data_IF_113989333903
#
_entry.id   IF_113989333903
#
_cell.length_a   1.000
_cell.length_b   1.000
_cell.length_c   1.000
_cell.angle_alpha   90.00
_cell.angle_beta   90.00
_cell.angle_gamma   90.00
#
_symmetry.space_group_name_H-M   'P 1'
#
loop_
_entity.id
_entity.type
_entity.pdbx_description
1 polymer ?
#
# COMPACT_ATOMS: atom_id res chain seq x y z
N UNK A 1 31.86 -15.67 -10.58
CA UNK A 1 31.12 -15.38 -8.98
C UNK A 1 30.64 -16.25 -8.72
N UNK A 2 30.92 -16.37 -7.07
CA UNK A 2 30.02 -16.83 -6.46
C UNK A 2 28.79 -16.35 -6.18
N UNK A 3 27.52 -16.63 -6.14
CA UNK A 3 26.02 -16.28 -5.89
C UNK A 3 26.03 -16.11 -4.42
N UNK A 4 25.77 -15.02 -3.94
CA UNK A 4 25.98 -15.28 -2.38
C UNK A 4 24.51 -15.90 -1.76
N UNK A 5 24.67 -16.50 -0.57
CA UNK A 5 23.51 -17.05 0.02
C UNK A 5 22.90 -15.78 0.72
N UNK A 6 21.35 -15.89 0.74
CA UNK A 6 20.61 -15.35 1.37
C UNK A 6 19.82 -16.16 2.47
N UNK A 7 20.52 -15.49 3.83
CA UNK A 7 19.60 -16.39 4.93
C UNK A 7 18.40 -15.44 5.51
N UNK A 8 17.43 -16.11 5.49
CA UNK A 8 16.75 -15.24 6.78
C UNK A 8 16.60 -15.98 7.69
N UNK A 9 16.41 -15.17 9.22
CA UNK A 9 16.65 -15.84 10.79
C UNK A 9 15.69 -14.84 11.38
N UNK A 10 14.60 -16.02 12.27
CA UNK A 10 13.82 -15.18 13.35
C UNK A 10 14.37 -14.93 14.89
N UNK A 11 14.47 -13.75 15.25
CA UNK A 11 14.74 -13.28 16.33
C UNK A 11 13.73 -13.29 17.16
N UNK A 12 13.60 -14.27 18.63
CA UNK A 12 12.92 -13.83 19.80
C UNK A 12 13.01 -13.05 20.61
N UNK A 13 12.39 -11.89 20.78
CA UNK A 13 13.08 -10.89 22.12
C UNK A 13 12.98 -10.80 22.96
N UNK A 14 14.12 -10.89 23.55
CA UNK A 14 14.36 -11.13 25.29
C UNK A 14 14.51 -12.61 25.19
N UNK A 15 14.77 -13.58 24.28
CA UNK A 15 15.61 -14.77 24.21
C UNK A 15 17.26 -14.54 23.49
N UNK A 16 18.03 -15.70 24.04
CA UNK A 16 19.42 -15.83 23.55
C UNK A 16 19.71 -16.16 22.31
N UNK A 17 19.78 -15.34 21.30
CA UNK A 17 20.01 -15.67 19.87
C UNK A 17 21.58 -16.29 19.55
N UNK A 18 21.13 -17.57 19.05
CA UNK A 18 22.57 -18.37 18.52
C UNK A 18 22.18 -18.83 17.28
N UNK A 19 22.86 -18.93 16.40
CA UNK A 19 23.03 -19.12 15.05
C UNK A 19 24.61 -19.81 14.57
N UNK A 20 24.61 -21.44 14.43
CA UNK A 20 26.17 -21.68 13.34
C UNK A 20 25.81 -21.85 11.75
N UNK A 21 27.00 -21.00 11.76
CA UNK A 21 26.95 -20.97 10.18
C UNK A 21 27.99 -21.99 9.31
N UNK A 22 27.94 -22.49 8.52
CA UNK A 22 28.97 -22.94 8.18
C UNK A 22 29.01 -22.70 6.29
N UNK A 23 30.42 -22.22 5.77
CA UNK A 23 30.58 -21.70 4.29
C UNK A 23 31.31 -23.08 3.39
N UNK A 24 30.90 -23.08 2.74
CA UNK A 24 31.43 -24.30 1.76
C UNK A 24 31.19 -23.90 0.18
N UNK A 25 32.36 -24.42 -0.54
CA UNK A 25 32.30 -24.16 -2.03
C UNK A 25 32.04 -25.72 -2.35
N UNK A 26 31.21 -25.85 -3.67
CA UNK A 26 31.45 -26.95 -4.14
C UNK A 26 31.36 -26.75 -5.47
N UNK A 27 32.31 -27.42 -6.22
CA UNK A 27 33.09 -26.94 -7.99
C UNK A 27 31.85 -26.91 -9.11
N UNK A 28 30.39 -27.22 -8.34
CA UNK A 28 28.85 -27.33 -9.18
C UNK A 28 27.93 -26.52 -8.93
N UNK A 29 26.70 -26.63 -9.26
CA UNK A 29 25.55 -26.25 -9.04
C UNK A 29 24.93 -26.90 -7.96
N UNK A 30 24.38 -26.67 -7.16
CA UNK A 30 23.71 -27.33 -6.14
C UNK A 30 22.47 -26.88 -5.70
N UNK A 31 21.43 -28.02 -5.00
CA UNK A 31 20.60 -27.58 -4.49
C UNK A 31 20.06 -27.93 -3.08
N UNK A 32 19.00 -28.17 -2.20
CA UNK A 32 18.90 -28.15 -1.21
C UNK A 32 17.67 -29.66 -1.05
N UNK A 33 18.17 -31.10 -0.73
CA UNK A 33 16.52 -31.84 -0.17
C UNK A 33 16.84 -32.68 0.74
N UNK A 34 15.55 -31.56 1.83
CA UNK A 34 15.41 -32.59 3.28
C UNK A 34 17.09 -32.65 4.35
N UNK A 35 17.64 -30.81 4.18
CA UNK A 35 18.69 -30.81 5.13
C UNK A 35 19.93 -31.69 3.81
N UNK A 36 19.89 -31.95 3.29
CA UNK A 36 21.20 -32.04 2.46
C UNK A 36 21.69 -31.29 1.07
N UNK A 37 23.01 -31.22 0.67
CA UNK A 37 22.90 -30.57 -0.71
C UNK A 37 23.08 -31.93 -1.61
N UNK A 38 22.21 -31.49 -2.46
CA UNK A 38 22.19 -31.99 -3.85
C UNK A 38 22.80 -31.36 -4.91
N UNK A 39 23.43 -32.22 -6.05
CA UNK A 39 23.53 -32.04 -7.28
C UNK A 39 22.02 -31.35 -7.98
N UNK A 40 22.03 -30.00 -8.31
CA UNK A 40 21.18 -28.96 -9.03
C UNK A 40 20.97 -29.92 -10.60
N UNK A 41 21.57 -30.58 -11.24
CA UNK A 41 21.54 -31.04 -12.31
C UNK A 41 20.56 -32.68 -12.24
N UNK A 42 21.34 -33.47 -11.60
CA UNK A 42 21.05 -35.40 -10.99
C UNK A 42 20.18 -35.50 -10.10
N UNK A 43 20.17 -34.47 -8.98
CA UNK A 43 19.54 -34.98 -7.57
C UNK A 43 20.28 -35.56 -6.81
N UNK A 44 21.40 -35.89 -7.04
CA UNK A 44 22.10 -37.09 -6.46
C UNK A 44 22.58 -36.01 -5.25
N UNK A 45 22.91 -37.08 -3.90
CA UNK A 45 23.78 -36.24 -2.54
C UNK A 45 25.00 -35.89 -3.16
N UNK A 46 25.46 -34.85 -2.77
CA UNK A 46 26.76 -34.08 -3.23
C UNK A 46 27.66 -35.00 -2.29
N UNK A 47 28.72 -35.55 -2.62
CA UNK A 47 29.71 -36.21 -1.74
C UNK A 47 30.56 -35.39 -1.16
N UNK A 48 30.97 -35.95 -0.14
CA UNK A 48 31.60 -34.82 1.15
C UNK A 48 33.22 -34.60 0.17
N UNK A 49 33.81 -35.77 -0.47
CA UNK A 49 34.96 -35.26 -1.17
C UNK A 49 35.13 -33.54 -2.06
N UNK A 50 33.82 -33.34 -2.52
CA UNK A 50 33.37 -32.12 -3.19
C UNK A 50 33.12 -30.99 -2.85
N UNK A 51 33.20 -31.18 -1.29
CA UNK A 51 32.37 -30.11 -0.49
C UNK A 51 33.84 -29.35 0.32
N UNK A 52 34.61 -28.09 -0.46
CA UNK A 52 35.59 -27.63 0.45
C UNK A 52 34.79 -26.58 1.47
N UNK A 53 35.51 -26.67 2.54
CA UNK A 53 34.84 -25.90 3.79
C UNK A 53 35.75 -24.89 3.85
N UNK A 54 35.01 -23.86 3.96
CA UNK A 54 35.77 -22.40 4.62
C UNK A 54 36.70 -22.86 5.99
N UNK A 55 37.51 -21.98 5.89
CA UNK A 55 38.60 -21.93 7.37
C UNK A 55 38.79 -20.47 7.54
N UNK A 56 38.47 -20.24 8.64
CA UNK A 56 38.33 -19.16 9.59
C UNK A 56 39.33 -19.29 10.56
N UNK A 57 40.23 -20.00 10.38
CA UNK A 57 41.62 -19.64 11.67
C UNK A 57 42.34 -18.60 11.26
N UNK A 58 42.69 -17.45 12.31
CA UNK A 58 43.11 -16.49 12.39
C UNK A 58 42.24 -15.16 11.66
N UNK A 59 41.19 -15.52 11.33
CA UNK A 59 40.32 -14.53 10.87
C UNK A 59 40.22 -13.49 11.84
N UNK A 60 39.02 -12.41 11.92
CA UNK A 60 38.62 -11.64 12.35
C UNK A 60 37.54 -11.48 11.63
N UNK A 61 35.56 -10.91 12.07
CA UNK A 61 34.65 -11.01 11.28
C UNK A 61 33.86 -9.82 12.17
N UNK A 62 33.28 -9.39 11.44
CA UNK A 62 31.40 -8.48 12.10
C UNK A 62 30.62 -7.90 10.80
N UNK A 63 29.45 -7.58 11.89
CA UNK A 63 28.11 -7.91 10.73
C UNK A 63 27.48 -6.37 11.64
N UNK A 64 27.08 -5.65 11.12
CA UNK A 64 25.85 -4.82 11.29
C UNK A 64 24.53 -5.05 10.90
N UNK A 65 23.65 -5.12 11.77
CA UNK A 65 22.43 -5.19 11.21
C UNK A 65 21.97 -3.57 11.22
N UNK A 66 20.90 -3.34 9.64
CA UNK A 66 20.32 -2.14 9.41
C UNK A 66 19.10 -2.38 9.11
N UNK A 67 17.99 -1.38 9.19
CA UNK A 67 16.61 -1.24 8.76
C UNK A 67 16.87 -1.89 6.82
N UNK A 68 17.14 -1.32 6.52
CA UNK A 68 17.59 -1.09 4.80
C UNK A 68 18.74 -1.20 4.54
N UNK A 69 19.03 -1.56 3.15
CA UNK A 69 20.77 -1.38 2.67
C UNK A 69 21.30 0.02 2.83
N UNK A 70 22.00 0.23 2.99
CA UNK A 70 23.11 1.58 3.27
C UNK A 70 22.00 2.26 4.54
N UNK A 71 21.55 1.98 4.81
CA UNK A 71 20.57 2.97 6.02
C UNK A 71 21.82 3.25 6.89
N UNK A 72 22.19 4.56 7.32
CA UNK A 72 23.26 4.95 7.89
C UNK A 72 22.87 4.60 9.68
N UNK A 73 21.96 3.97 9.93
CA UNK A 73 21.63 4.14 11.18
C UNK A 73 22.25 2.69 11.92
N UNK A 74 22.90 1.91 12.17
CA UNK A 74 23.29 0.69 12.94
C UNK A 74 22.64 0.39 14.24
N UNK A 75 21.28 -0.69 13.91
CA UNK A 75 20.66 -1.76 15.06
C UNK A 75 21.02 -2.42 15.90
N UNK A 76 22.50 -3.26 15.34
CA UNK A 76 22.98 -3.68 16.18
C UNK A 76 24.64 -4.24 15.53
N UNK A 77 25.75 -4.17 16.05
CA UNK A 77 26.63 -4.48 15.31
C UNK A 77 27.37 -5.81 16.57
N UNK A 78 27.61 -6.62 15.51
CA UNK A 78 27.87 -8.16 16.14
C UNK A 78 29.56 -8.34 15.82
N UNK A 79 30.66 -8.33 16.25
CA UNK A 79 31.92 -8.65 15.89
C UNK A 79 32.80 -9.46 16.74
N UNK A 80 34.21 -10.16 16.53
CA UNK A 80 34.52 -11.04 16.89
C UNK A 80 35.11 -10.46 18.27
N UNK A 81 35.47 -8.84 18.29
CA UNK A 81 36.06 -8.10 18.96
C UNK A 81 35.25 -7.99 20.50
N UNK A 82 33.20 -7.69 19.47
CA UNK A 82 32.42 -7.60 20.64
C UNK A 82 31.93 -9.12 21.28
N UNK A 83 32.30 -9.93 20.98
CA UNK A 83 31.64 -11.49 21.81
C UNK A 83 30.26 -11.48 20.50
N UNK A 84 29.65 -10.78 19.59
CA UNK A 84 28.64 -11.16 18.74
C UNK A 84 28.86 -12.05 17.57
N UNK A 85 30.52 -12.31 17.44
CA UNK A 85 30.94 -13.10 16.26
C UNK A 85 31.84 -14.59 17.22
N UNK A 86 31.69 -15.48 17.33
CA UNK A 86 32.58 -16.92 17.44
C UNK A 86 33.03 -17.68 16.17
N UNK A 87 34.45 -17.42 16.21
CA UNK A 87 35.31 -17.82 14.77
C UNK A 87 35.33 -19.33 15.14
N UNK A 88 35.42 -20.46 14.81
CA UNK A 88 36.25 -22.08 14.94
C UNK A 88 35.95 -23.22 14.17
N UNK A 89 37.57 -23.17 13.58
CA UNK A 89 37.68 -23.23 12.30
C UNK A 89 37.08 -23.16 10.95
N UNK A 90 35.94 -24.35 10.70
CA UNK A 90 35.00 -23.84 9.26
C UNK A 90 33.63 -22.87 9.98
N UNK A 91 33.31 -22.71 11.25
CA UNK A 91 32.09 -22.63 11.93
C UNK A 91 32.58 -21.12 12.09
N UNK A 92 31.27 -20.20 11.74
CA UNK A 92 31.13 -18.64 12.20
C UNK A 92 29.43 -18.35 12.83
N UNK A 93 29.84 -18.68 14.35
CA UNK A 93 28.60 -18.28 14.93
C UNK A 93 28.17 -16.58 15.59
N UNK A 94 26.74 -16.75 14.94
CA UNK A 94 26.52 -15.75 15.76
C UNK A 94 25.22 -15.41 16.92
N UNK A 95 25.77 -14.75 17.65
CA UNK A 95 25.40 -14.19 19.07
C UNK A 95 24.61 -13.33 19.67
N UNK A 96 23.52 -13.40 19.80
CA UNK A 96 22.97 -12.24 21.10
C UNK A 96 22.34 -12.64 22.11
N UNK A 97 22.53 -11.87 22.70
CA UNK A 97 21.64 -12.17 24.73
C UNK A 97 20.41 -11.65 24.49
N UNK A 98 20.17 -11.90 25.36
CA UNK A 98 18.68 -11.86 25.68
C UNK A 98 18.44 -10.52 26.01
N UNK A 99 19.79 -9.72 26.66
CA UNK A 99 19.66 -8.37 26.70
C UNK A 99 19.62 -7.46 25.67
N UNK A 100 20.30 -7.71 24.49
CA UNK A 100 20.34 -7.31 23.27
C UNK A 100 19.13 -7.34 22.61
N UNK A 101 18.37 -8.62 22.30
CA UNK A 101 17.46 -9.02 21.79
C UNK A 101 15.92 -8.17 22.10
N UNK A 102 16.12 -8.23 23.52
CA UNK A 102 14.77 -7.36 24.31
C UNK A 102 15.07 -5.77 23.86
N UNK A 103 16.38 -5.41 24.02
CA UNK A 103 16.48 -4.07 23.47
C UNK A 103 16.25 -3.35 22.45
N UNK A 104 15.92 -3.72 21.34
CA UNK A 104 15.19 -3.76 19.97
C UNK A 104 13.88 -2.75 20.03
N UNK A 105 13.79 -1.95 19.15
CA UNK A 105 12.53 -1.68 19.65
C UNK A 105 11.72 -1.56 18.41
N UNK A 106 10.50 -1.83 18.57
CA UNK A 106 9.27 -2.33 17.54
C UNK A 106 8.93 -1.23 16.69
N UNK A 107 8.35 -1.15 15.58
CA UNK A 107 8.18 -0.17 14.65
C UNK A 107 8.38 0.10 13.46
N UNK A 108 7.54 1.04 12.50
CA UNK A 108 8.02 1.10 11.24
C UNK A 108 9.01 2.21 11.39
N UNK A 109 8.77 2.93 12.04
CA UNK A 109 9.85 4.62 12.24
C UNK A 109 11.21 4.19 13.20
N UNK A 110 12.57 4.82 12.71
CA UNK A 110 13.03 4.61 14.12
C UNK A 110 13.18 5.18 14.83
N UNK A 111 13.45 4.91 16.24
CA UNK A 111 14.82 3.79 16.05
C UNK A 111 13.91 2.47 15.85
N UNK A 112 12.88 2.16 15.66
CA UNK A 112 11.55 0.84 15.50
C UNK A 112 12.37 -0.20 14.23
N UNK A 113 12.26 -1.40 14.31
CA UNK A 113 12.03 -1.92 13.25
C UNK A 113 11.07 -2.89 13.53
N UNK A 114 10.60 -3.39 11.65
CA UNK A 114 10.09 -4.84 11.97
C UNK A 114 10.72 -5.96 11.26
N UNK A 115 11.77 -6.11 10.05
CA UNK A 115 12.99 -6.31 9.83
C UNK A 115 14.00 -5.70 9.83
N UNK A 116 15.37 -6.56 9.88
CA UNK A 116 16.93 -5.88 9.50
C UNK A 116 17.65 -6.84 8.77
N UNK A 117 18.23 -5.73 7.98
CA UNK A 117 19.52 -6.42 6.99
C UNK A 117 20.87 -6.48 7.41
N UNK A 118 21.73 -7.57 7.28
CA UNK A 118 23.10 -7.41 8.01
C UNK A 118 23.83 -8.40 7.03
N UNK A 119 25.38 -7.78 6.84
CA UNK A 119 26.36 -8.19 5.83
C UNK A 119 27.01 -8.58 7.04
N UNK A 120 27.89 -10.04 6.45
CA UNK A 120 29.16 -10.40 7.12
C UNK A 120 30.28 -10.22 6.43
N UNK A 121 31.44 -9.38 7.06
CA UNK A 121 32.07 -8.57 6.63
C UNK A 121 33.88 -9.98 7.33
N UNK A 122 34.40 -10.65 6.83
CA UNK A 122 35.51 -11.00 7.15
C UNK A 122 36.80 -10.93 6.94
N UNK A 123 37.65 -10.20 7.78
CA UNK A 123 38.85 -9.59 7.67
C UNK A 123 39.96 -11.32 7.69
N UNK A 124 40.93 -11.53 6.52
CA UNK A 124 41.50 -12.45 6.49
C UNK A 124 42.86 -11.93 7.72
N UNK A 125 43.88 -13.18 8.11
CA UNK A 125 45.12 -12.85 8.78
C UNK A 125 46.29 -11.81 7.91
N UNK A 126 46.07 -11.76 6.43
CA UNK A 126 46.92 -10.67 5.39
C UNK A 126 46.08 -9.30 5.41
N UNK A 127 45.16 -9.10 5.96
CA UNK A 127 44.59 -8.01 6.26
C UNK A 127 43.66 -7.25 5.16
N UNK A 128 43.17 -9.07 4.34
CA UNK A 128 41.92 -8.60 3.21
C UNK A 128 40.67 -8.54 3.32
N UNK A 129 40.34 -7.83 3.21
CA UNK A 129 38.45 -7.82 3.85
C UNK A 129 37.70 -8.61 3.13
N UNK A 130 37.15 -9.40 3.13
CA UNK A 130 36.04 -10.41 2.35
C UNK A 130 34.84 -9.77 2.53
N UNK A 131 33.82 -9.08 2.22
CA UNK A 131 32.48 -9.46 1.77
C UNK A 131 32.00 -10.80 1.67
N UNK A 132 31.43 -11.50 2.54
CA UNK A 132 31.03 -12.93 1.90
C UNK A 132 29.50 -12.74 1.66
N UNK A 133 28.90 -11.57 1.46
CA UNK A 133 27.51 -11.45 1.02
C UNK A 133 27.11 -10.22 0.54
N UNK A 134 26.62 -9.58 -0.84
CA UNK A 134 26.09 -8.59 -1.58
C UNK A 134 25.07 -9.13 -1.14
N UNK A 135 24.04 -8.85 -0.50
CA UNK A 135 22.14 -8.98 -0.04
C UNK A 135 22.33 -9.14 1.34
N UNK A 136 20.88 -8.65 1.57
CA UNK A 136 20.34 -8.83 2.80
C UNK A 136 19.60 -9.93 3.50
N UNK A 137 20.21 -10.36 4.85
CA UNK A 137 19.98 -11.18 5.66
C UNK A 137 18.70 -10.40 6.52
N UNK A 138 17.68 -11.20 5.70
CA UNK A 138 16.65 -10.75 6.23
C UNK A 138 16.02 -11.28 8.13
N UNK A 139 15.90 -11.05 8.92
CA UNK A 139 15.45 -11.10 9.87
C UNK A 139 13.89 -10.81 9.93
N UNK A 140 13.20 -12.18 10.57
CA UNK A 140 11.46 -11.88 10.91
C UNK A 140 11.52 -12.19 12.04
N UNK A 141 10.36 -11.67 12.51
CA UNK A 141 9.71 -12.08 14.08
C UNK A 141 8.98 -12.96 13.85
N UNK A 142 8.97 -13.71 14.50
CA UNK A 142 7.37 -14.85 15.37
C UNK A 142 7.32 -14.16 16.81
N UNK A 143 6.34 -13.94 16.71
CA UNK A 143 5.58 -14.21 18.17
C UNK A 143 4.72 -15.59 18.98
N UNK A 144 4.72 -15.91 19.44
CA UNK A 144 3.82 -16.82 20.01
C UNK A 144 3.91 -16.99 21.72
N UNK A 145 2.94 -16.46 22.09
CA UNK A 145 2.33 -15.97 23.23
C UNK A 145 1.43 -16.81 23.28
N UNK A 146 1.35 -18.32 23.79
CA UNK A 146 -0.22 -18.58 24.63
C UNK A 146 0.28 -19.05 25.76
N UNK A 147 -0.82 -18.38 26.78
CA UNK A 147 -0.52 -18.67 27.78
C UNK A 147 -1.81 -19.30 28.41
N UNK A 148 -2.18 -20.94 28.71
CA UNK A 148 -3.33 -20.86 29.30
C UNK A 148 -3.02 -21.92 29.94
N UNK A 149 -4.00 -21.93 31.50
CA UNK A 149 -3.80 -22.60 32.96
C UNK A 149 -4.56 -23.66 33.08
N UNK A 150 -4.12 -24.39 33.61
CA UNK A 150 -5.14 -25.65 33.99
C UNK A 150 -4.13 -25.95 34.94
N UNK A 151 -3.57 -26.55 36.30
CA UNK A 151 -3.12 -27.50 37.07
C UNK A 151 -1.51 -27.90 37.04
N UNK A 152 -1.09 -26.52 38.03
CA UNK A 152 0.11 -27.07 39.47
C UNK A 152 1.53 -27.43 38.41
N UNK A 153 1.90 -27.51 37.11
CA UNK A 153 3.11 -28.25 36.72
C UNK A 153 3.14 -27.04 35.32
N UNK A 154 4.80 -26.92 35.10
CA UNK A 154 4.94 -26.38 33.59
C UNK A 154 5.52 -27.06 32.93
N UNK A 155 4.74 -27.51 31.96
CA UNK A 155 5.30 -28.47 30.73
C UNK A 155 5.09 -27.78 29.76
N UNK A 156 6.46 -27.74 28.98
CA UNK A 156 6.91 -27.19 27.66
C UNK A 156 6.50 -27.92 26.57
N UNK A 157 5.22 -27.93 26.09
CA UNK A 157 4.98 -28.62 24.52
C UNK A 157 5.16 -27.69 23.20
N UNK A 158 5.88 -28.28 22.78
CA UNK A 158 6.49 -27.66 21.51
C UNK A 158 5.43 -27.94 20.14
N UNK A 159 4.21 -27.31 20.23
CA UNK A 159 3.36 -27.29 18.79
C UNK A 159 4.48 -27.62 17.71
N UNK A 160 5.01 -28.27 16.96
CA UNK A 160 6.23 -28.12 15.84
C UNK A 160 5.16 -27.39 14.98
N UNK A 161 5.45 -26.26 14.23
CA UNK A 161 4.73 -25.95 12.58
C UNK A 161 5.52 -26.51 12.27
N UNK A 162 4.34 -26.63 10.79
CA UNK A 162 4.54 -27.44 9.48
C UNK A 162 6.01 -26.51 8.91
N UNK A 163 6.79 -27.93 7.84
CA UNK A 163 7.84 -27.52 7.44
C UNK A 163 6.95 -26.42 5.97
N UNK A 164 7.26 -25.62 5.61
CA UNK A 164 7.42 -25.01 4.91
C UNK A 164 7.54 -25.06 3.58
N UNK A 165 7.33 -25.73 3.03
CA UNK A 165 7.70 -26.30 1.51
C UNK A 165 8.44 -24.95 0.55
N UNK A 166 10.10 -24.93 0.64
CA UNK A 166 10.51 -24.59 -0.53
C UNK A 166 10.28 -25.23 -1.68
N UNK A 167 9.68 -24.94 -2.68
CA UNK A 167 9.81 -25.24 -3.89
C UNK A 167 11.30 -24.24 -5.09
N UNK A 168 11.89 -25.45 -5.09
CA UNK A 168 12.97 -24.82 -6.58
C UNK A 168 12.40 -25.19 -7.46
N UNK A 169 11.86 -23.94 -8.19
CA UNK A 169 11.55 -23.41 -9.72
C UNK A 169 12.60 -23.74 -10.26
N UNK A 170 13.00 -24.83 -11.33
CA UNK A 170 14.29 -24.53 -12.39
C UNK A 170 13.55 -23.52 -13.61
N UNK A 171 15.37 -23.26 -13.92
CA UNK A 171 15.21 -22.62 -14.97
C UNK A 171 15.02 -20.94 -15.18
N UNK A 172 15.90 -20.00 -16.46
CA UNK A 172 16.77 -20.15 -16.66
C UNK A 172 18.50 -19.51 -16.74
N UNK A 173 19.15 -20.15 -17.28
CA UNK A 173 20.93 -19.16 -17.45
C UNK A 173 21.01 -17.40 -17.70
N UNK A 174 21.96 -16.64 -17.27
CA UNK A 174 22.11 -15.68 -16.66
C UNK A 174 21.47 -14.65 -17.82
N UNK A 175 20.67 -13.94 -17.18
CA UNK A 175 19.71 -13.00 -17.66
C UNK A 175 21.35 -11.76 -18.43
N UNK A 176 20.81 -11.65 -19.89
CA UNK A 176 21.99 -10.34 -20.42
C UNK A 176 21.68 -9.09 -19.86
N UNK A 177 22.80 -8.72 -19.81
CA UNK A 177 22.10 -6.90 -19.02
C UNK A 177 21.45 -6.24 -19.03
N UNK A 178 20.79 -6.28 -17.48
CA UNK A 178 19.87 -5.36 -17.14
C UNK A 178 19.23 -4.45 -18.21
N UNK A 179 18.07 -5.15 -19.29
CA UNK A 179 17.41 -4.18 -20.03
C UNK A 179 16.80 -3.24 -19.28
N UNK A 180 16.60 -1.91 -19.77
CA UNK A 180 16.15 -0.86 -19.05
C UNK A 180 15.09 -1.29 -17.84
N UNK A 181 14.63 -0.81 -17.10
CA UNK A 181 13.88 -1.11 -16.22
C UNK A 181 12.18 -1.39 -16.77
N UNK A 182 11.96 -2.99 -17.25
CA UNK A 182 10.48 -2.92 -17.69
C UNK A 182 9.46 -2.06 -17.25
N UNK A 183 8.69 -1.74 -17.94
CA UNK A 183 7.92 -0.38 -17.82
C UNK A 183 6.96 -1.26 -16.53
N UNK A 184 6.68 -0.25 -15.32
CA UNK A 184 5.41 -0.72 -13.93
C UNK A 184 4.19 -0.73 -15.11
N UNK A 185 3.65 -1.91 -14.73
CA UNK A 185 2.75 -2.69 -15.56
C UNK A 185 1.45 -1.85 -16.15
N UNK A 186 1.93 -1.87 -17.27
CA UNK A 186 0.56 -0.83 -18.24
C UNK A 186 1.65 0.52 -18.84
N UNK A 187 3.36 0.03 -19.47
CA UNK A 187 4.03 0.95 -19.93
C UNK A 187 4.46 0.28 -21.38
N UNK A 188 4.84 0.96 -22.33
CA UNK A 188 5.34 0.77 -23.47
C UNK A 188 6.37 1.64 -23.85
N UNK A 189 7.58 0.49 -23.93
CA UNK A 189 8.78 1.02 -24.45
C UNK A 189 8.99 1.70 -26.06
N UNK A 190 8.53 2.75 -26.58
CA UNK A 190 8.84 2.89 -27.93
C UNK A 190 9.82 3.78 -28.57
N UNK A 191 11.08 3.51 -29.50
CA UNK A 191 11.61 4.40 -30.09
C UNK A 191 11.50 5.96 -29.81
N UNK A 192 12.65 6.56 -29.34
CA UNK A 192 12.26 8.31 -29.64
C UNK A 192 12.74 8.98 -31.18
N UNK A 193 12.03 8.96 -31.55
CA UNK A 193 11.95 9.90 -32.80
C UNK A 193 12.88 10.81 -33.10
N UNK A 194 13.27 11.80 -34.08
CA UNK A 194 14.18 12.41 -34.68
C UNK A 194 14.42 14.00 -33.92
N UNK A 195 13.44 14.13 -32.82
CA UNK A 195 13.46 15.28 -31.61
C UNK A 195 13.43 14.53 -30.18
N UNK A 196 14.27 15.11 -29.93
CA UNK A 196 14.18 15.27 -28.14
C UNK A 196 13.32 15.34 -27.35
N UNK A 197 12.55 14.26 -26.23
CA UNK A 197 11.43 14.76 -25.21
C UNK A 197 11.72 14.77 -24.31
N UNK A 198 11.09 15.90 -23.81
CA UNK A 198 10.93 16.29 -22.33
C UNK A 198 10.66 15.42 -21.52
N UNK A 199 11.03 15.53 -19.77
CA UNK A 199 10.39 14.90 -18.67
C UNK A 199 8.71 15.38 -19.10
N UNK A 200 8.36 14.22 -18.25
CA UNK A 200 6.72 15.25 -17.87
C UNK A 200 5.87 15.12 -19.62
N UNK A 201 6.32 14.66 -19.92
CA UNK A 201 5.73 15.10 -21.48
C UNK A 201 4.53 14.25 -22.13
N UNK A 202 3.14 14.33 -22.47
CA UNK A 202 2.54 13.88 -23.34
C UNK A 202 3.12 13.60 -24.81
N UNK A 203 2.96 11.91 -24.97
CA UNK A 203 4.10 11.73 -26.50
C UNK A 203 2.60 11.04 -27.27
N UNK A 204 3.12 10.70 -28.69
CA UNK A 204 2.35 10.14 -29.53
C UNK A 204 3.83 9.36 -30.20
N UNK A 205 2.67 8.78 -31.73
CA UNK A 205 3.35 7.76 -31.99
C UNK A 205 3.54 8.84 -33.61
N UNK A 206 4.21 8.92 -34.34
CA UNK A 206 3.95 9.34 -35.67
C UNK A 206 4.07 7.78 -36.82
N UNK A 207 4.13 8.95 -38.03
CA UNK A 207 3.39 7.10 -39.18
C UNK A 207 4.82 5.88 -39.24
N UNK A 208 6.20 6.32 -38.52
CA UNK A 208 6.99 5.35 -38.97
C UNK A 208 6.79 4.32 -37.31
N UNK A 209 5.92 4.78 -36.47
CA UNK A 209 6.19 4.14 -34.98
C UNK A 209 6.96 5.17 -33.91
N UNK A 210 7.64 6.17 -33.97
CA UNK A 210 8.31 6.15 -33.40
C UNK A 210 7.72 7.22 -32.36
N UNK A 211 8.67 7.68 -31.34
CA UNK A 211 7.56 8.43 -30.07
C UNK A 211 7.93 9.98 -30.66
N UNK A 212 7.22 10.99 -30.51
CA UNK A 212 6.69 12.66 -30.61
C UNK A 212 6.38 12.63 -29.93
N UNK A 213 6.38 14.38 -29.74
CA UNK A 213 5.91 15.25 -28.96
C UNK A 213 4.47 15.21 -29.10
N UNK A 214 3.98 15.02 -28.44
CA UNK A 214 2.22 15.11 -28.73
C UNK A 214 1.86 16.89 -29.18
N UNK A 215 1.01 16.85 -29.98
CA UNK A 215 0.24 18.07 -30.16
C UNK A 215 -0.72 18.30 -30.66
N UNK A 216 -1.68 18.72 -30.06
CA UNK A 216 -3.08 19.02 -30.32
C UNK A 216 -3.87 19.71 -31.89
N UNK A 217 -2.72 20.56 -31.83
CA UNK A 217 -2.99 21.19 -33.60
C UNK A 217 -2.49 20.19 -34.96
N UNK A 218 -1.80 18.88 -34.46
CA UNK A 218 -1.71 18.36 -35.59
C UNK A 218 -2.73 17.04 -35.74
N UNK A 219 -3.67 17.28 -36.84
CA UNK A 219 -4.44 16.22 -36.92
C UNK A 219 -4.12 14.93 -37.10
N UNK A 220 -2.99 14.62 -37.10
CA UNK A 220 -2.10 12.74 -37.41
C UNK A 220 -1.98 12.78 -35.73
N UNK A 221 -2.39 13.72 -34.92
CA UNK A 221 -2.00 12.80 -33.20
C UNK A 221 -3.17 12.65 -32.68
N UNK A 222 -4.36 13.14 -33.37
CA UNK A 222 -5.67 12.49 -33.00
C UNK A 222 -5.70 11.10 -32.78
N UNK A 223 -5.90 10.34 -31.47
CA UNK A 223 -5.71 8.98 -31.26
C UNK A 223 -4.39 7.93 -31.86
N UNK A 224 -3.33 8.74 -31.95
CA UNK A 224 -2.38 8.20 -31.99
C UNK A 224 -1.12 8.61 -30.77
N UNK A 225 -2.26 9.39 -29.66
CA UNK A 225 -1.34 9.53 -28.36
C UNK A 225 -1.69 8.37 -27.79
N UNK A 226 0.02 8.44 -26.79
CA UNK A 226 0.29 6.82 -26.20
C UNK A 226 0.36 6.80 -24.43
N UNK A 227 0.72 7.91 -24.15
CA UNK A 227 0.96 8.42 -22.79
C UNK A 227 1.40 9.73 -22.40
N UNK A 228 2.47 9.32 -21.00
CA UNK A 228 3.23 10.27 -20.67
C UNK A 228 4.50 9.92 -20.43
N UNK A 229 5.87 10.38 -20.33
CA UNK A 229 7.30 10.29 -20.25
C UNK A 229 7.20 11.00 -18.95
N UNK A 230 7.96 10.12 -18.31
CA UNK A 230 8.35 10.22 -16.29
C UNK A 230 9.50 11.44 -16.94
N UNK A 231 10.77 11.01 -17.55
CA UNK A 231 12.21 10.82 -17.91
C UNK A 231 11.96 11.92 -19.60
N UNK A 232 13.35 12.91 -19.58
CA UNK A 232 13.29 13.44 -20.40
C UNK A 232 14.49 11.91 -21.54
N UNK A 233 14.40 12.29 -22.84
CA UNK A 233 14.65 11.39 -23.56
C UNK A 233 15.80 11.86 -24.87
N UNK A 234 16.41 11.65 -25.46
CA UNK A 234 16.98 12.18 -26.52
C UNK A 234 17.13 11.10 -27.77
N UNK A 235 16.91 11.59 -29.14
CA UNK A 235 16.30 11.01 -30.19
C UNK A 235 16.76 9.62 -30.25
N UNK A 236 16.74 8.22 -30.37
CA UNK A 236 16.81 7.41 -30.73
C UNK A 236 17.14 6.59 -29.19
N UNK A 237 16.76 7.20 -28.15
CA UNK A 237 16.16 6.29 -27.24
C UNK A 237 15.30 5.31 -27.10
N UNK A 238 15.09 4.49 -26.20
CA UNK A 238 13.78 3.72 -25.46
C UNK A 238 13.89 4.55 -24.38
N UNK A 239 12.29 5.45 -24.84
CA UNK A 239 11.52 6.00 -23.99
C UNK A 239 10.49 4.98 -23.44
N UNK A 240 10.31 4.74 -21.92
CA UNK A 240 9.32 4.56 -21.59
C UNK A 240 8.24 5.08 -21.09
N UNK A 241 6.77 4.93 -22.04
CA UNK A 241 5.60 5.58 -22.18
C UNK A 241 4.35 5.35 -21.09
N UNK A 242 4.70 5.73 -20.07
CA UNK A 242 3.55 5.41 -18.88
C UNK A 242 2.15 5.57 -19.77
N UNK A 243 1.16 4.78 -19.64
CA UNK A 243 -0.10 4.45 -20.21
C UNK A 243 -1.08 4.41 -18.54
N UNK A 244 -0.65 4.06 -17.62
CA UNK A 244 -1.36 3.82 -16.20
C UNK A 244 -0.13 4.39 -15.17
N UNK A 245 -0.83 4.65 -13.61
CA UNK A 245 -0.22 5.01 -12.61
C UNK A 245 -0.41 6.81 -12.33
N UNK A 246 -0.09 6.66 -10.91
CA UNK A 246 0.36 8.60 -10.95
C UNK A 246 1.53 8.86 -11.05
N UNK A 247 1.40 9.68 -11.79
CA UNK A 247 2.47 11.31 -11.55
C UNK A 247 3.11 12.19 -10.99
N UNK A 248 3.57 12.26 -10.23
CA UNK A 248 3.85 13.46 -9.43
C UNK A 248 5.03 14.30 -10.06
N UNK A 249 4.76 15.34 -10.19
CA UNK A 249 5.70 16.71 -10.41
C UNK A 249 5.24 17.72 -9.74
N UNK A 250 6.42 18.31 -9.16
CA UNK A 250 6.12 19.76 -8.08
C UNK A 250 6.20 20.75 -8.96
N UNK A 251 6.08 20.73 -10.19
CA UNK A 251 5.98 22.16 -11.11
C UNK A 251 4.47 22.22 -11.78
N UNK A 252 3.72 20.91 -10.68
CA UNK A 252 2.15 21.12 -11.05
C UNK A 252 1.18 22.30 -10.25
N UNK A 253 -0.02 22.92 -11.27
CA UNK A 253 -0.32 23.81 -9.93
C UNK A 253 -1.62 23.33 -10.96
N UNK A 254 -2.13 22.22 -11.21
CA UNK A 254 -3.70 22.27 -11.78
C UNK A 254 -4.76 22.30 -10.70
N UNK A 255 -5.89 22.58 -11.25
CA UNK A 255 -7.31 22.31 -10.19
C UNK A 255 -7.73 20.80 -10.50
N UNK A 256 -8.49 20.36 -9.33
CA UNK A 256 -9.19 18.92 -9.44
C UNK A 256 -9.92 18.94 -11.00
N UNK A 257 -9.73 18.13 -11.69
CA UNK A 257 -10.38 18.18 -12.88
C UNK A 257 -9.45 17.55 -14.16
N UNK A 258 -10.38 17.54 -15.28
CA UNK A 258 -9.15 16.88 -16.92
C UNK A 258 -8.16 17.53 -16.97
N UNK A 259 -7.10 16.33 -17.68
CA UNK A 259 -6.22 16.85 -18.17
C UNK A 259 -6.05 16.55 -19.24
N UNK A 260 -5.64 17.51 -20.39
CA UNK A 260 -5.60 17.19 -22.12
C UNK A 260 -4.63 17.33 -22.95
N UNK A 261 -4.19 16.79 -23.52
CA UNK A 261 -3.44 16.97 -24.59
C UNK A 261 -2.98 18.15 -25.31
N UNK A 262 -1.97 18.93 -25.05
CA UNK A 262 -0.99 20.22 -25.33
C UNK A 262 -0.47 20.23 -26.42
N UNK A 263 -0.01 21.59 -26.63
CA UNK A 263 0.99 21.55 -27.69
C UNK A 263 2.34 21.38 -27.42
N UNK A 264 3.48 20.83 -28.57
CA UNK A 264 4.69 20.14 -28.54
C UNK A 264 4.83 19.53 -26.95
N UNK A 265 3.56 18.53 -26.67
CA UNK A 265 4.09 17.61 -25.39
C UNK A 265 3.60 18.09 -24.28
N UNK A 266 3.48 19.44 -24.06
CA UNK A 266 2.63 19.96 -23.02
C UNK A 266 1.35 19.51 -22.50
N UNK A 267 0.96 19.42 -21.24
CA UNK A 267 -0.40 18.90 -20.59
C UNK A 267 -1.26 20.06 -20.18
N UNK A 268 -2.17 20.47 -20.56
CA UNK A 268 -3.51 21.63 -20.70
C UNK A 268 -4.56 21.21 -19.82
N UNK A 269 -4.91 22.03 -18.59
CA UNK A 269 -6.11 22.33 -18.41
C UNK A 269 -7.54 22.76 -19.00
N UNK A 270 -7.46 23.19 -20.21
CA UNK A 270 -8.15 23.35 -21.23
C UNK A 270 -7.53 23.43 -22.92
N UNK A 271 -8.32 23.49 -23.58
CA UNK A 271 -8.31 23.18 -25.11
C UNK A 271 -6.75 24.21 -25.61
N UNK A 272 -5.96 24.48 -25.92
CA UNK A 272 -5.02 25.16 -26.64
C UNK A 272 -5.49 26.11 -27.28
N UNK A 273 -5.19 26.93 -27.93
CA UNK A 273 -5.51 27.80 -28.69
C UNK A 273 -4.95 27.35 -30.67
N UNK A 274 -6.05 27.41 -31.78
CA UNK A 274 -5.55 26.22 -32.74
C UNK A 274 -5.52 24.63 -32.79
N UNK A 275 -5.83 24.06 -31.25
CA UNK A 275 -6.62 22.83 -30.93
C UNK A 275 -7.42 21.70 -31.92
N UNK A 276 -7.10 21.37 -32.99
CA UNK A 276 -8.04 20.34 -33.80
C UNK A 276 -8.70 19.63 -32.98
N UNK A 277 -7.97 19.04 -32.16
CA UNK A 277 -8.90 18.09 -31.44
C UNK A 277 -8.83 17.95 -29.71
N UNK A 278 -9.78 17.70 -28.81
CA UNK A 278 -9.28 17.58 -27.15
C UNK A 278 -9.62 16.08 -26.86
N UNK A 279 -8.22 15.42 -26.45
CA UNK A 279 -8.24 14.39 -25.75
C UNK A 279 -7.54 14.31 -24.30
N UNK A 280 -8.45 13.52 -23.24
CA UNK A 280 -8.42 13.64 -22.33
C UNK A 280 -6.86 12.65 -22.17
N UNK A 281 -6.44 12.98 -21.08
CA UNK A 281 -4.67 11.84 -21.20
C UNK A 281 -4.77 11.28 -19.83
N UNK A 282 -5.24 12.30 -18.65
CA UNK A 282 -5.50 12.05 -17.34
C UNK A 282 -6.82 12.69 -16.22
N UNK A 283 -6.82 12.96 -15.16
CA UNK A 283 -7.19 13.62 -14.45
C UNK A 283 -6.31 13.95 -13.39
N UNK A 284 -5.89 14.73 -12.64
CA UNK A 284 -5.40 16.25 -11.55
C UNK A 284 -6.28 15.60 -10.21
N UNK A 285 -5.82 15.21 -9.61
CA UNK A 285 -6.64 14.76 -8.14
C UNK A 285 -5.97 15.57 -7.11
N UNK A 286 -5.33 16.38 -7.11
CA UNK A 286 -4.69 17.39 -6.42
C UNK A 286 -3.76 17.94 -7.66
N UNK A 287 -3.35 19.77 -6.56
CA UNK A 287 -1.96 20.01 -7.58
C UNK A 287 -0.92 19.76 -8.27
N UNK A 288 -0.70 18.34 -7.15
CA UNK A 288 0.66 17.81 -7.70
C UNK A 288 0.59 16.42 -8.03
N UNK A 289 -1.06 15.78 -8.02
CA UNK A 289 -0.81 14.28 -8.23
C UNK A 289 -2.00 14.24 -9.44
N UNK A 290 -1.21 12.82 -10.46
CA UNK A 290 -1.99 12.94 -11.44
C UNK A 290 -2.68 11.34 -10.91
N UNK A 291 -3.91 10.77 -11.38
CA UNK A 291 -4.17 9.41 -11.53
C UNK A 291 -5.32 8.92 -12.82
N UNK A 292 -4.75 8.27 -13.62
CA UNK A 292 -5.64 6.82 -14.75
C UNK A 292 -6.29 5.79 -13.97
N UNK A 293 -7.21 5.74 -13.63
CA UNK A 293 -8.20 4.94 -13.74
C UNK A 293 -9.30 5.23 -14.51
N UNK A 294 -9.82 4.68 -15.32
CA UNK A 294 -10.78 4.90 -16.32
C UNK A 294 -11.49 3.71 -15.94
N UNK A 295 -12.86 3.08 -15.32
CA UNK A 295 -13.66 2.13 -15.24
C UNK A 295 -13.30 1.28 -16.32
N UNK A 296 -12.84 -0.13 -15.73
CA UNK A 296 -12.77 -1.22 -16.83
C UNK A 296 -13.49 -1.56 -18.35
N UNK A 297 -13.37 -1.01 -19.47
CA UNK A 297 -13.83 -0.58 -20.25
C UNK A 297 -14.38 -1.92 -21.17
N UNK A 298 -15.96 -1.82 -21.58
CA UNK A 298 -16.47 -3.01 -22.36
C UNK A 298 -16.43 -3.09 -23.55
N UNK A 299 -16.93 -3.96 -24.72
CA UNK A 299 -17.32 -3.51 -25.82
C UNK A 299 -18.65 -3.91 -26.20
N UNK A 300 -19.19 -2.83 -26.45
CA UNK A 300 -20.45 -2.97 -26.70
C UNK A 300 -20.88 -2.61 -28.15
N UNK A 301 -22.22 -3.16 -28.73
CA UNK A 301 -22.51 -3.16 -29.95
C UNK A 301 -23.26 -1.67 -30.10
N UNK A 302 -22.93 -0.64 -30.77
CA UNK A 302 -23.75 0.62 -30.98
C UNK A 302 -23.81 1.03 -32.70
N UNK A 303 -25.13 1.04 -33.05
CA UNK A 303 -24.70 1.77 -34.63
C UNK A 303 -24.24 1.12 -35.43
N UNK A 304 -24.31 -0.12 -35.04
CA UNK A 304 -24.04 -1.43 -36.54
C UNK A 304 -21.93 -1.63 -36.19
N UNK A 305 -21.22 -1.22 -35.42
CA UNK A 305 -19.76 -1.08 -35.03
C UNK A 305 -20.01 -1.26 -33.31
N UNK A 306 -18.92 -2.32 -33.22
CA UNK A 306 -18.31 -2.51 -32.09
C UNK A 306 -17.51 -1.17 -31.47
N UNK A 307 -18.09 -0.76 -30.12
CA UNK A 307 -17.50 0.36 -29.40
C UNK A 307 -16.84 -0.05 -28.58
N UNK A 308 -15.83 0.70 -27.93
CA UNK A 308 -15.21 0.57 -26.60
C UNK A 308 -16.28 1.53 -25.68
N UNK A 309 -17.09 1.22 -24.67
CA UNK A 309 -17.49 1.96 -23.46
C UNK A 309 -17.44 1.65 -22.47
N UNK A 310 -17.91 2.58 -21.29
CA UNK A 310 -17.39 2.40 -19.96
C UNK A 310 -18.82 1.75 -19.04
N UNK A 311 -18.06 0.95 -18.35
CA UNK A 311 -19.40 0.67 -16.84
C UNK A 311 -20.00 1.79 -16.71
N UNK A 312 -21.15 1.64 -15.95
CA UNK A 312 -21.84 2.84 -15.33
C UNK A 312 -21.36 3.04 -13.94
N UNK A 313 -20.85 3.75 -13.26
CA UNK A 313 -20.69 3.84 -11.69
C UNK A 313 -21.40 4.41 -10.91
N UNK A 314 -22.39 5.29 -11.54
CA UNK A 314 -23.64 5.55 -10.79
C UNK A 314 -24.96 5.82 -11.76
N UNK A 315 -25.58 5.28 -11.34
CA UNK A 315 -26.99 5.71 -11.69
C UNK A 315 -27.85 6.82 -11.44
N UNK A 316 -28.65 7.05 -12.71
CA UNK A 316 -29.40 7.99 -13.30
C UNK A 316 -30.98 8.16 -13.04
N UNK A 317 -31.26 6.61 -13.31
CA UNK A 317 -32.38 5.87 -13.19
C UNK A 317 -32.89 5.48 -14.14
N UNK A 318 -34.16 6.03 -15.30
CA UNK A 318 -34.43 5.37 -16.36
C UNK A 318 -33.40 5.20 -17.47
N UNK A 319 -32.57 6.65 -17.59
CA UNK A 319 -31.49 6.74 -18.71
C UNK A 319 -30.33 5.74 -18.63
N UNK A 320 -30.30 4.45 -18.00
CA UNK A 320 -29.27 3.77 -17.37
C UNK A 320 -30.01 2.93 -18.12
N UNK A 321 -30.88 2.22 -18.30
CA UNK A 321 -31.89 1.19 -18.24
C UNK A 321 -31.45 0.40 -18.89
N UNK A 322 -30.74 -1.17 -18.79
CA UNK A 322 -30.19 -2.36 -19.78
C UNK A 322 -28.26 -1.79 -19.77
N UNK A 323 -27.57 -0.63 -19.24
CA UNK A 323 -26.40 -0.31 -18.60
C UNK A 323 -25.53 -1.54 -17.85
N UNK A 324 -24.61 -1.99 -17.97
CA UNK A 324 -23.67 -2.94 -17.36
C UNK A 324 -22.81 -1.81 -16.30
N UNK A 325 -23.47 -2.30 -15.22
CA UNK A 325 -23.00 -1.50 -13.65
C UNK A 325 -21.03 -1.98 -13.45
N UNK A 326 -20.44 -1.34 -13.26
CA UNK A 326 -18.91 -1.05 -12.57
C UNK A 326 -18.93 -0.50 -11.71
N UNK A 327 -18.11 -0.89 -10.47
CA UNK A 327 -16.88 -0.55 -9.15
C UNK A 327 -16.69 0.49 -9.73
N UNK A 328 -16.46 1.21 -8.23
CA UNK A 328 -16.12 2.69 -8.19
C UNK A 328 -14.76 1.98 -7.54
N UNK A 329 -13.96 3.25 -7.17
CA UNK A 329 -12.32 2.55 -6.96
C UNK A 329 -12.47 2.40 -5.67
N UNK A 330 -13.10 2.07 -4.82
CA UNK A 330 -12.73 1.49 -3.46
C UNK A 330 -13.38 -0.20 -4.23
N UNK A 331 -13.63 -0.33 -4.68
CA UNK A 331 -14.08 -1.78 -5.64
C UNK A 331 -15.12 -2.18 -5.56
N UNK A 332 -16.57 -1.50 -5.03
CA UNK A 332 -17.39 -1.69 -4.11
C UNK A 332 -18.79 -0.93 -5.70
N UNK A 333 -20.03 -1.95 -5.43
CA UNK A 333 -21.15 -1.04 -6.84
C UNK A 333 -21.27 0.08 -5.71
N UNK A 334 -21.64 1.07 -6.57
CA UNK A 334 -22.16 2.56 -5.83
C UNK A 334 -23.57 2.62 -5.14
N UNK A 335 -24.34 3.13 -4.35
CA UNK A 335 -25.61 2.72 -3.55
C UNK A 335 -26.50 3.14 -4.36
N UNK A 336 -26.16 3.75 -5.27
CA UNK A 336 -27.48 4.22 -6.27
C UNK A 336 -27.74 3.29 -7.18
N UNK A 337 -27.14 2.28 -7.34
CA UNK A 337 -26.93 0.79 -8.11
C UNK A 337 -28.32 -0.10 -7.94
N UNK A 338 -28.65 0.12 -5.89
CA UNK A 338 -29.15 -0.68 -4.96
C UNK A 338 -30.72 -0.36 -5.49
N UNK A 339 -31.77 -1.40 -5.85
CA UNK A 339 -33.08 -0.79 -5.43
C UNK A 339 -33.17 -0.30 -4.07
N UNK A 340 -34.61 0.68 -3.90
CA UNK A 340 -34.82 1.16 -2.91
C UNK A 340 -35.20 -0.05 -2.18
N UNK A 341 -34.21 -0.05 -0.94
CA UNK A 341 -34.51 -0.36 0.50
C UNK A 341 -33.69 -1.45 0.31
N UNK A 342 -32.77 -1.81 -0.51
CA UNK A 342 -31.63 -2.99 -0.37
C UNK A 342 -30.40 -1.66 -0.36
N UNK A 343 -29.32 -2.21 0.66
CA UNK A 343 -28.58 -1.16 0.67
C UNK A 343 -28.38 -0.23 1.82
N UNK A 344 -27.27 0.94 2.44
CA UNK A 344 -27.56 1.35 3.82
C UNK A 344 -28.59 2.11 3.83
N UNK A 345 -29.35 1.88 4.83
CA UNK A 345 -30.79 2.66 5.25
C UNK A 345 -30.62 4.36 4.85
N UNK A 346 -30.44 5.29 4.25
CA UNK A 346 -30.16 6.45 3.56
C UNK A 346 -31.51 6.96 2.97
N UNK A 347 -31.26 8.72 3.37
CA UNK A 347 -32.27 9.70 3.08
C UNK A 347 -31.07 11.31 2.46
N UNK A 348 -31.71 11.66 1.49
CA UNK A 348 -31.38 13.07 1.02
C UNK A 348 -32.02 13.88 1.88
N UNK A 349 -31.38 14.69 2.59
CA UNK A 349 -32.02 15.70 3.51
C UNK A 349 -31.28 16.95 3.28
N UNK A 350 -32.06 18.44 3.20
CA UNK A 350 -31.37 19.54 3.02
C UNK A 350 -30.72 19.79 4.63
N UNK A 351 -29.59 20.02 4.47
CA UNK A 351 -28.87 20.35 5.61
C UNK A 351 -29.54 22.20 6.08
N UNK A 352 -29.92 22.18 7.52
CA UNK A 352 -29.97 23.47 7.96
C UNK A 352 -28.84 24.53 8.58
N UNK A 353 -27.70 24.03 8.68
CA UNK A 353 -26.75 24.53 8.79
C UNK A 353 -25.08 23.69 8.63
N UNK A 354 -24.17 24.31 8.58
CA UNK A 354 -23.31 22.97 7.93
C UNK A 354 -22.75 21.89 9.05
N UNK A 355 -22.15 21.11 8.06
CA UNK A 355 -22.18 19.72 8.76
C UNK A 355 -20.83 19.10 8.47
N UNK A 356 -20.27 18.35 9.56
CA UNK A 356 -18.88 18.00 9.01
C UNK A 356 -18.57 16.24 8.75
N UNK A 357 -18.19 16.03 8.13
CA UNK A 357 -17.94 14.05 8.17
C UNK A 357 -17.60 13.78 9.63
N UNK A 358 -18.55 12.53 9.47
CA UNK A 358 -18.50 11.96 10.84
C UNK A 358 -19.63 12.45 11.74
N UNK A 359 -20.36 13.69 11.33
CA UNK A 359 -21.44 14.69 12.33
C UNK A 359 -22.55 13.83 12.82
N UNK A 360 -22.90 13.10 13.70
CA UNK A 360 -24.22 12.54 14.06
C UNK A 360 -25.46 13.89 13.97
N UNK A 361 -26.41 13.47 13.21
CA UNK A 361 -27.30 14.79 12.49
C UNK A 361 -29.11 14.09 13.15
N UNK A 362 -29.36 14.99 13.67
CA UNK A 362 -30.85 15.33 14.11
C UNK A 362 -31.96 15.35 12.97
N UNK A 363 -32.72 14.87 12.64
CA UNK A 363 -33.81 15.46 11.29
C UNK A 363 -35.29 16.05 12.28
N UNK A 364 -35.51 17.33 11.73
CA UNK A 364 -36.39 18.14 12.17
C UNK A 364 -36.93 18.96 11.38
N UNK A 365 -38.38 19.20 11.39
CA UNK A 365 -39.36 19.68 11.15
C UNK A 365 -38.74 21.59 10.97
N UNK A 366 -38.61 21.72 9.96
CA UNK A 366 -38.00 23.21 9.75
C UNK A 366 -38.82 23.97 8.26
N UNK A 367 -40.35 23.41 7.72
CA UNK A 367 -41.23 23.74 6.82
C UNK A 367 -40.18 22.64 6.23
N UNK A 368 -40.52 21.73 6.33
CA UNK A 368 -40.12 20.08 5.97
C UNK A 368 -38.86 19.79 6.19
N UNK A 369 -38.50 18.30 5.74
CA UNK A 369 -37.61 17.82 6.96
C UNK A 369 -36.40 18.46 6.30
N UNK A 370 -35.58 18.85 7.45
CA UNK A 370 -34.12 19.53 7.42
C UNK A 370 -33.17 18.67 8.31
N UNK A 371 -31.84 18.62 8.06
CA UNK A 371 -31.09 17.68 9.12
C UNK A 371 -29.98 18.97 9.52
N UNK A 372 -29.59 18.43 11.06
CA UNK A 372 -28.93 19.33 11.84
C UNK A 372 -28.08 18.88 12.81
N UNK A 373 -26.69 19.25 13.05
CA UNK A 373 -26.30 18.40 14.42
C UNK A 373 -27.25 18.10 15.36
N UNK A 374 -26.87 16.52 15.83
CA UNK A 374 -27.64 16.54 16.89
C UNK A 374 -26.79 16.42 18.19
N UNK A 375 -27.34 16.78 18.99
CA UNK A 375 -26.83 17.46 20.73
C UNK A 375 -27.51 17.15 22.22
N UNK A 376 -26.51 16.69 22.84
CA UNK A 376 -26.92 16.42 23.91
C UNK A 376 -27.44 17.42 24.94
N UNK A 377 -27.01 18.77 24.85
CA UNK A 377 -27.82 20.02 25.76
C UNK A 377 -29.18 20.09 25.19
N UNK A 378 -29.98 19.75 24.16
CA UNK A 378 -30.95 19.88 23.73
C UNK A 378 -32.00 18.69 23.45
N UNK A 379 -32.85 18.90 24.28
CA UNK A 379 -33.94 17.97 24.22
C UNK A 379 -34.91 17.87 22.52
N UNK A 380 -35.41 16.75 22.34
CA UNK A 380 -35.59 16.96 21.09
C UNK A 380 -34.15 17.67 19.50
N UNK A 381 -33.25 17.12 19.85
CA UNK A 381 -32.00 17.42 19.36
C UNK A 381 -31.10 15.89 19.66
N UNK A 382 -31.98 14.69 20.14
CA UNK A 382 -31.31 13.40 19.59
C UNK A 382 -30.90 12.66 18.31
N UNK A 383 -29.73 12.40 18.05
CA UNK A 383 -29.29 11.60 16.81
C UNK A 383 -30.20 10.85 15.88
N UNK A 384 -31.00 10.60 14.71
CA UNK A 384 -31.73 10.01 13.92
C UNK A 384 -30.49 9.50 13.30
N UNK A 385 -29.30 9.84 12.96
CA UNK A 385 -28.32 9.21 11.76
C UNK A 385 -27.07 10.14 11.91
N UNK A 386 -26.39 9.47 10.99
CA UNK A 386 -24.91 10.14 10.84
C UNK A 386 -24.86 10.95 8.74
N UNK A 387 -23.40 11.47 8.86
CA UNK A 387 -23.12 11.94 7.48
C UNK A 387 -21.69 11.07 7.19
N UNK A 388 -21.49 11.06 6.24
CA UNK A 388 -20.28 10.67 5.64
C UNK A 388 -19.56 11.53 5.10
N UNK A 389 -19.97 12.95 4.92
CA UNK A 389 -19.01 13.98 3.99
C UNK A 389 -19.40 15.24 4.77
N UNK A 390 -18.64 16.28 4.74
CA UNK A 390 -18.90 17.44 4.46
C UNK A 390 -20.31 17.82 4.17
N UNK A 391 -21.22 19.13 4.41
CA UNK A 391 -22.05 19.43 3.38
C UNK A 391 -22.65 21.28 4.40
N UNK A 392 -22.79 22.17 3.15
CA UNK A 392 -22.82 23.25 3.70
C UNK A 392 -24.11 23.35 3.98
N UNK A 393 -24.67 24.44 4.66
CA UNK A 393 -25.87 24.73 5.20
C UNK A 393 -26.55 24.96 4.04
N UNK A 394 -27.96 24.30 3.79
CA UNK A 394 -28.81 24.35 2.54
C UNK A 394 -28.17 23.30 1.10
N UNK A 395 -27.22 22.85 1.71
CA UNK A 395 -26.99 21.44 0.38
C UNK A 395 -27.62 20.49 1.29
N UNK A 396 -27.55 19.25 0.25
CA UNK A 396 -28.63 18.01 0.22
C UNK A 396 -27.27 17.42 0.83
N UNK A 397 -27.55 16.65 2.14
CA UNK A 397 -27.08 15.68 2.98
C UNK A 397 -27.63 14.54 2.57
N UNK A 398 -26.69 13.10 2.77
CA UNK A 398 -26.79 11.73 2.64
C UNK A 398 -26.76 11.38 4.16
N UNK A 399 -28.12 11.20 4.74
CA UNK A 399 -27.66 10.75 5.64
C UNK A 399 -28.04 9.65 6.03
N UNK A 400 -27.35 8.51 6.66
CA UNK A 400 -27.57 7.48 6.92
C UNK A 400 -27.92 7.36 8.62
N UNK A 401 -29.14 6.46 8.15
CA UNK A 401 -29.80 6.13 9.59
C UNK A 401 -29.53 4.69 10.64
N UNK A 402 -28.55 3.93 9.78
CA UNK A 402 -27.81 2.99 10.28
C UNK A 402 -26.70 2.53 9.81
N UNK A 403 -25.48 1.49 10.62
CA UNK A 403 -24.07 0.99 10.02
C UNK A 403 -23.59 1.95 10.72
N UNK A 404 -21.97 1.81 9.89
CA UNK A 404 -20.80 1.41 10.27
C UNK A 404 -20.70 3.79 10.19
N UNK A 405 -19.86 4.94 10.87
CA UNK A 405 -19.56 5.70 10.62
C UNK A 405 -18.42 5.76 10.56
N UNK A 406 -17.39 6.08 9.87
CA UNK A 406 -16.05 5.16 9.73
C UNK A 406 -15.36 6.95 9.46
N UNK A 407 -15.96 8.41 9.57
CA UNK A 407 -15.55 9.59 9.87
C UNK A 407 -15.50 9.67 11.17
N UNK A 408 -15.07 8.99 12.26
CA UNK A 408 -14.91 10.01 13.53
C UNK A 408 -13.69 9.58 14.14
N UNK A 409 -13.13 10.15 15.09
CA UNK A 409 -11.79 9.95 15.36
C UNK A 409 -12.21 9.99 16.81
N UNK A 410 -10.87 9.20 17.42
CA UNK A 410 -10.87 9.52 19.20
C UNK A 410 -11.36 8.53 19.90
N UNK A 411 -12.24 7.53 19.42
CA UNK A 411 -12.89 6.74 19.83
C UNK A 411 -12.38 5.67 20.85
N UNK A 412 -12.78 4.99 21.56
CA UNK A 412 -12.14 3.89 22.36
C UNK A 412 -13.34 2.92 22.27
N UNK A 413 -12.63 1.33 21.69
CA UNK A 413 -14.05 0.38 21.65
C UNK A 413 -15.17 -0.11 22.61
N UNK A 414 -15.99 -0.01 22.29
CA UNK A 414 -17.17 -0.10 23.57
C UNK A 414 -18.26 0.80 22.99
N UNK A 415 -19.41 0.87 24.30
CA UNK A 415 -20.68 1.97 24.26
C UNK A 415 -20.37 3.20 23.74
N UNK A 416 -20.70 3.99 22.94
CA UNK A 416 -21.06 5.74 22.77
C UNK A 416 -21.76 6.29 22.82
N UNK A 417 -22.11 7.33 23.28
CA UNK A 417 -23.12 8.12 23.88
C UNK A 417 -23.10 9.45 23.18
N UNK A 418 -24.44 10.19 22.46
CA UNK A 418 -24.36 11.65 21.83
C UNK A 418 -23.92 12.09 22.91
N UNK A 419 -23.08 13.54 22.77
CA UNK A 419 -22.24 14.26 23.26
C UNK A 419 -22.89 15.92 23.79
N UNK A 420 -22.41 16.56 24.63
CA UNK A 420 -22.90 18.42 24.64
C UNK A 420 -22.35 18.95 23.41
N UNK A 421 -21.12 18.51 22.33
CA UNK A 421 -20.78 19.37 21.97
C UNK A 421 -21.44 18.42 20.24
N UNK A 422 -22.19 19.73 19.67
CA UNK A 422 -23.27 19.67 18.98
C UNK A 422 -21.91 18.56 17.85
N UNK A 423 -23.11 16.86 17.17
CA UNK A 423 -22.56 16.26 15.97
C UNK A 423 -21.64 15.38 16.96
N UNK A 424 -21.10 15.22 17.95
CA UNK A 424 -20.21 14.35 18.22
C UNK A 424 -20.63 13.13 19.41
N UNK A 425 -19.87 11.97 19.30
CA UNK A 425 -19.77 11.06 20.48
C UNK A 425 -18.53 10.53 21.28
N UNK A 426 -19.04 10.14 22.24
CA UNK A 426 -17.72 9.78 23.06
C UNK A 426 -18.31 8.47 24.40
N UNK A 427 -17.56 8.16 25.09
CA UNK A 427 -17.45 6.74 25.53
C UNK A 427 -18.24 7.35 27.01
N UNK A 428 -18.72 8.55 27.27
CA UNK A 428 -19.09 9.19 28.70
C UNK A 428 -20.28 9.88 28.41
N UNK A 429 -21.36 9.47 29.35
CA UNK A 429 -22.29 9.61 28.96
C UNK A 429 -22.67 11.24 29.79
N UNK A 430 -23.58 11.94 28.87
CA UNK A 430 -23.66 13.31 29.89
C UNK A 430 -24.31 13.02 30.79
N UNK A 431 -24.40 14.07 32.40
CA UNK A 431 -25.01 13.78 33.24
C UNK A 431 -25.47 14.87 33.88
N UNK A 432 -25.64 16.17 33.37
CA UNK A 432 -26.17 17.12 33.40
C UNK A 432 -27.69 17.34 33.38
N UNK A 433 -28.90 17.75 34.50
CA UNK A 433 -30.10 17.92 34.01
C UNK A 433 -30.39 18.44 33.12
N UNK A 434 -31.09 18.08 32.41
CA UNK A 434 -32.04 18.40 30.94
C UNK A 434 -31.16 18.02 29.72
N UNK A 435 -29.68 17.02 30.01
CA UNK A 435 -28.84 16.18 29.10
C UNK A 435 -29.81 15.09 28.68
N UNK A 436 -29.64 15.00 27.18
CA UNK A 436 -30.32 13.95 26.61
C UNK A 436 -29.20 13.03 26.34
N UNK A 437 -29.41 11.83 27.62
CA UNK A 437 -28.72 10.87 27.05
C UNK A 437 -29.27 9.53 26.22
N UNK A 438 -28.59 9.48 25.04
CA UNK A 438 -28.98 8.25 23.87
C UNK A 438 -27.56 7.93 23.31
N UNK A 439 -27.51 6.33 23.51
CA UNK A 439 -26.58 5.46 23.32
C UNK A 439 -26.40 5.22 21.62
N UNK A 440 -25.26 6.19 21.12
CA UNK A 440 -25.75 6.15 19.63
C UNK A 440 -25.05 4.69 18.80
N UNK A 441 -24.49 4.15 19.59
CA UNK A 441 -24.23 2.19 19.27
C UNK A 441 -22.73 1.77 19.99
N UNK A 442 -21.99 1.40 19.34
CA UNK A 442 -20.44 0.84 19.74
C UNK A 442 -19.77 1.21 18.48
N UNK A 443 -18.29 1.33 19.39
CA UNK A 443 -17.21 2.42 18.71
C UNK A 443 -16.75 1.19 18.17
N UNK A 444 -15.99 -0.11 16.97
CA UNK A 444 -15.35 -0.81 17.01
C UNK A 444 -14.35 -0.74 16.62
N UNK A 445 -13.67 0.53 16.63
CA UNK A 445 -12.23 0.96 16.59
C UNK A 445 -11.98 2.42 17.15
N UNK A 446 -11.07 3.02 16.93
CA UNK A 446 -10.53 4.61 17.00
C UNK A 446 -11.53 5.39 16.19
N UNK A 447 -11.51 4.93 14.59
CA UNK A 447 -11.96 5.89 13.89
C UNK A 447 -13.57 5.17 13.32
N UNK A 448 -14.23 4.07 14.21
CA UNK A 448 -15.22 3.56 13.50
C UNK A 448 -16.66 2.86 14.63
N UNK A 449 -17.63 3.83 14.72
CA UNK A 449 -18.77 3.46 15.25
C UNK A 449 -19.30 3.13 14.49
N UNK A 450 -20.42 1.66 15.12
CA UNK A 450 -21.54 1.05 14.56
C UNK A 450 -23.12 1.92 15.10
N UNK A 451 -23.43 2.29 14.27
CA UNK A 451 -24.36 3.42 14.62
C UNK A 451 -25.48 2.05 14.82
N UNK A 452 -26.43 2.19 15.97
CA UNK A 452 -27.68 1.85 16.05
C UNK A 452 -28.31 2.70 17.13
N UNK A 453 -29.03 3.92 17.06
CA UNK A 453 -29.56 4.54 17.48
C UNK A 453 -30.84 3.94 19.05
N UNK A 454 -29.75 4.51 20.24
CA UNK A 454 -30.96 4.50 21.37
C UNK A 454 -31.58 4.90 22.21
N UNK A 455 -32.96 4.47 22.69
CA UNK A 455 -33.66 5.42 23.25
C UNK A 455 -33.37 6.68 23.85
N UNK A 456 -33.41 7.74 23.33
CA UNK A 456 -33.19 8.66 24.38
C UNK A 456 -33.40 9.18 25.79
N UNK A 457 -33.01 9.65 26.55
CA UNK A 457 -33.56 9.70 27.95
C UNK A 457 -33.02 10.75 28.43
N UNK A 458 -34.17 11.93 28.87
CA UNK A 458 -33.62 13.32 29.33
C UNK A 458 -33.97 13.18 30.46
N UNK A 459 -32.62 13.62 31.17
CA UNK A 459 -32.13 13.61 32.88
C UNK A 459 -33.23 14.53 33.34
N UNK A 460 -34.02 14.71 34.64
CA UNK A 460 -34.70 15.75 34.96
C UNK A 460 -33.93 16.38 36.09
#
# INVERSE_FOLDING_TARGET
MTTPACLSFSIYQGATFREELERVTVPYAVGQECGRLVDACTGTAVPDADITREDYTGCTARVQLRREIDDPEILLELSTANGGIELDGAWLRLLMTAEQTGAFVYGDMPPGWTSCVGQVEVTRPDGDVERHRPGPTIVERETSIVVTRRGGETVVVRQPAPPAVVVTRGIPGPRGLRGVPGPPGGATTVKVGPMPISGHSVVACDSAGELVAADATNPAHRGAVLGVVANAYSPGDDAVVQTGFVLEHSGWTWAPGPVLVGLSGQLAQAPPTGALFAQVIGRALSSTREATMAAKKILRFVGNAITEVFGVQTSTGVANAGDIPALDDTGRLHQSMMPTGIGADTAVIPASEALSAGDFVNVWNSTGAKARKADANVAGKEAHGFVLEAVASGGNATVYFEGTNAQVSGQTAGPVFLQTTAGTAGATAPSAAGNVVQRLGIAISATAINFESGVPVVLA
#
